data_IF_349211059398
#
_entry.id   IF_349211059398
#
_cell.length_a   1.000
_cell.length_b   1.000
_cell.length_c   1.000
_cell.angle_alpha   90.00
_cell.angle_beta   90.00
_cell.angle_gamma   90.00
#
_symmetry.space_group_name_H-M   'P 1'
#
loop_
_entity.id
_entity.type
_entity.pdbx_description
1 polymer ?
#
# COMPACT_ATOMS: atom_id res chain seq x y z
N UNK A 1 19.47 -25.20 -13.94
CA UNK A 1 20.15 -23.76 -14.13
C UNK A 1 19.73 -22.86 -13.67
N UNK A 2 19.75 -21.89 -12.89
CA UNK A 2 19.41 -20.89 -12.29
C UNK A 2 18.63 -19.80 -13.56
N UNK A 3 17.22 -19.82 -13.05
CA UNK A 3 16.99 -18.95 -13.93
C UNK A 3 17.60 -17.51 -13.96
N UNK A 4 17.75 -16.75 -14.97
CA UNK A 4 18.05 -15.77 -15.07
C UNK A 4 17.48 -14.47 -15.27
N UNK A 5 17.28 -13.41 -13.72
CA UNK A 5 16.87 -12.44 -13.31
C UNK A 5 15.98 -12.16 -14.84
N UNK A 6 15.99 -11.87 -16.03
CA UNK A 6 15.12 -11.35 -16.76
C UNK A 6 14.23 -12.43 -17.19
N UNK A 7 14.44 -13.73 -17.45
CA UNK A 7 13.61 -14.97 -17.52
C UNK A 7 12.88 -14.99 -16.70
N UNK A 8 12.89 -14.60 -15.24
CA UNK A 8 11.74 -14.40 -14.54
C UNK A 8 11.02 -13.51 -14.16
N UNK A 9 11.24 -12.28 -14.38
CA UNK A 9 10.46 -11.10 -14.64
C UNK A 9 9.82 -11.02 -16.27
N UNK A 10 9.57 -11.68 -17.16
CA UNK A 10 9.02 -12.00 -18.39
C UNK A 10 8.37 -13.30 -18.20
N UNK A 11 8.37 -14.30 -17.71
CA UNK A 11 7.82 -14.91 -17.41
C UNK A 11 6.49 -14.97 -16.52
N UNK A 12 6.54 -13.88 -15.25
CA UNK A 12 5.58 -12.88 -14.59
C UNK A 12 4.76 -12.46 -15.33
N UNK A 13 5.25 -11.45 -16.13
CA UNK A 13 5.03 -10.40 -16.99
C UNK A 13 4.08 -11.31 -17.87
N UNK A 14 4.47 -12.13 -18.37
CA UNK A 14 3.72 -13.08 -19.17
C UNK A 14 2.12 -13.96 -18.72
N UNK A 15 2.04 -14.18 -17.59
CA UNK A 15 0.92 -14.58 -16.47
C UNK A 15 0.39 -13.63 -16.23
N UNK A 16 0.64 -12.34 -16.24
CA UNK A 16 0.10 -11.27 -15.98
C UNK A 16 -0.60 -10.30 -17.34
N UNK A 17 -0.47 -10.48 -18.75
CA UNK A 17 -1.06 -9.93 -20.26
C UNK A 17 -2.39 -9.55 -19.63
N UNK A 18 -2.54 -8.51 -20.25
CA UNK A 18 -4.29 -7.65 -19.94
C UNK A 18 -5.40 -8.59 -20.29
N UNK A 19 -6.01 -9.09 -19.79
CA UNK A 19 -7.45 -9.53 -20.13
C UNK A 19 -8.42 -8.09 -19.98
N UNK A 20 -8.84 -7.94 -21.16
CA UNK A 20 -10.14 -6.94 -20.95
C UNK A 20 -10.67 -7.43 -19.65
N UNK A 21 -10.92 -6.46 -18.58
CA UNK A 21 -11.60 -6.74 -17.11
C UNK A 21 -10.78 -7.12 -16.18
N UNK A 22 -9.61 -7.40 -16.33
CA UNK A 22 -8.64 -7.27 -15.19
C UNK A 22 -8.24 -5.79 -14.76
N UNK A 23 -8.87 -5.40 -13.43
CA UNK A 23 -8.67 -4.39 -12.78
C UNK A 23 -7.57 -4.57 -11.89
N UNK A 24 -6.84 -3.83 -11.36
CA UNK A 24 -5.62 -3.00 -10.48
C UNK A 24 -5.09 -4.19 -9.26
N UNK A 25 -6.03 -4.87 -8.89
CA UNK A 25 -5.95 -6.03 -8.15
C UNK A 25 -4.29 -6.92 -8.37
N UNK A 26 -3.77 -7.22 -9.61
CA UNK A 26 -2.85 -7.68 -9.63
C UNK A 26 -1.77 -7.22 -10.11
N UNK A 27 -1.42 -5.92 -9.56
CA UNK A 27 -0.52 -5.22 -9.60
C UNK A 27 0.19 -5.35 -8.46
N UNK A 28 -0.69 -5.49 -7.57
CA UNK A 28 -0.23 -5.24 -6.11
C UNK A 28 -0.19 -6.64 -5.41
N UNK A 29 -0.89 -7.72 -6.11
CA UNK A 29 -0.57 -9.07 -5.86
C UNK A 29 0.99 -9.66 -5.98
N UNK A 30 1.11 -8.82 -7.27
CA UNK A 30 2.78 -8.58 -7.99
C UNK A 30 3.73 -8.27 -7.18
N UNK A 31 3.53 -7.01 -7.37
CA UNK A 31 4.18 -6.03 -6.18
C UNK A 31 4.61 -7.27 -4.63
N UNK A 32 3.31 -7.72 -4.07
CA UNK A 32 3.72 -8.39 -3.17
C UNK A 32 4.07 -9.90 -3.23
N UNK A 33 4.24 -10.40 -4.10
CA UNK A 33 4.91 -11.57 -4.33
C UNK A 33 6.33 -11.45 -4.83
N UNK A 34 6.45 -10.44 -5.69
CA UNK A 34 7.71 -9.55 -6.31
C UNK A 34 8.87 -9.55 -5.04
N UNK A 35 8.01 -8.75 -3.71
CA UNK A 35 8.74 -8.43 -2.87
C UNK A 35 9.27 -9.71 -2.11
N UNK A 36 8.18 -10.65 -1.73
CA UNK A 36 8.14 -11.84 -0.83
C UNK A 36 9.45 -12.76 -2.02
N UNK A 37 9.87 -12.57 -2.82
CA UNK A 37 10.46 -12.95 -4.24
C UNK A 37 12.05 -12.83 -4.18
N UNK A 38 11.71 -11.02 -3.71
CA UNK A 38 13.38 -10.90 -3.82
C UNK A 38 13.74 -10.88 -2.30
N UNK A 39 12.98 -10.77 -1.17
CA UNK A 39 13.82 -10.89 -0.10
C UNK A 39 13.86 -12.53 0.19
N UNK A 40 13.32 -13.53 -0.33
CA UNK A 40 13.82 -14.82 -0.29
C UNK A 40 15.17 -15.29 -1.40
N UNK A 41 15.41 -14.59 -2.65
CA UNK A 41 16.90 -14.32 -3.37
C UNK A 41 17.44 -13.08 -2.53
N UNK A 42 17.49 -12.38 -2.02
CA UNK A 42 18.44 -11.45 -1.21
C UNK A 42 19.19 -12.61 -0.01
N UNK A 43 18.56 -13.56 0.53
CA UNK A 43 18.97 -14.71 1.58
C UNK A 43 19.34 -15.41 0.93
N UNK A 44 19.24 -15.65 0.05
CA UNK A 44 20.06 -17.28 -1.32
C UNK A 44 21.30 -16.59 -2.21
N UNK A 45 21.17 -14.87 -2.68
CA UNK A 45 21.98 -14.98 -3.94
C UNK A 45 22.62 -13.91 -3.69
N UNK A 46 22.91 -12.93 -2.62
CA UNK A 46 23.91 -11.78 -2.35
C UNK A 46 23.49 -10.61 -2.81
N UNK A 47 24.14 -9.57 -3.14
CA UNK A 47 23.56 -7.56 -3.45
C UNK A 47 23.04 -7.28 -4.42
N UNK A 48 23.08 -8.30 -5.76
CA UNK A 48 22.66 -7.94 -6.70
C UNK A 48 21.43 -8.06 -7.05
N UNK A 49 20.37 -7.77 -6.11
CA UNK A 49 18.63 -8.31 -6.76
C UNK A 49 18.06 -7.22 -6.02
N UNK A 50 18.27 -5.99 -6.46
CA UNK A 50 17.27 -5.52 -6.14
C UNK A 50 16.19 -4.31 -7.06
N UNK A 51 15.22 -4.28 -6.90
CA UNK A 51 13.57 -3.45 -8.13
C UNK A 51 14.62 -2.96 -8.89
N UNK A 52 13.99 -3.25 -10.37
CA UNK A 52 14.36 -2.67 -11.42
C UNK A 52 13.87 -1.04 -11.13
N UNK A 53 14.26 -0.16 -12.32
CA UNK A 53 13.95 0.91 -12.10
C UNK A 53 11.88 1.24 -12.79
N UNK A 54 12.29 -0.10 -13.54
CA UNK A 54 10.60 -0.29 -14.10
C UNK A 54 9.91 -0.81 -13.07
N UNK A 55 10.17 -1.44 -12.00
CA UNK A 55 9.69 -2.09 -10.74
C UNK A 55 9.06 -0.79 -10.03
N UNK A 56 10.15 0.14 -9.47
CA UNK A 56 10.35 1.13 -8.87
C UNK A 56 8.98 1.98 -9.75
N UNK A 57 9.20 2.28 -10.61
CA UNK A 57 8.17 2.96 -11.51
C UNK A 57 6.83 3.10 -11.38
N UNK A 58 6.52 1.34 -11.76
CA UNK A 58 5.38 1.02 -11.25
C UNK A 58 4.78 0.78 -10.18
N UNK A 59 5.34 0.83 -8.82
CA UNK A 59 5.66 0.62 -7.83
C UNK A 59 5.02 2.12 -6.95
N UNK A 60 5.54 2.90 -7.56
CA UNK A 60 5.59 4.75 -7.48
C UNK A 60 4.31 4.81 -8.01
N UNK A 61 3.80 4.58 -9.03
CA UNK A 61 2.49 4.82 -9.62
C UNK A 61 1.18 4.05 -8.90
N UNK A 62 1.52 3.07 -8.26
CA UNK A 62 0.08 2.21 -7.54
C UNK A 62 0.67 2.81 -6.00
N UNK A 63 1.71 3.20 -5.64
CA UNK A 63 1.55 3.97 -4.03
C UNK A 63 0.43 5.08 -4.40
N UNK A 64 1.16 6.05 -5.48
CA UNK A 64 -0.14 7.05 -5.66
C UNK A 64 -1.63 7.06 -5.83
N UNK A 65 -1.63 5.87 -6.63
CA UNK A 65 -3.38 5.35 -6.74
C UNK A 65 -3.72 4.85 -5.42
N UNK A 66 -3.03 4.51 -4.83
CA UNK A 66 -3.53 3.71 -3.18
C UNK A 66 -3.69 4.75 -2.06
N UNK A 67 -2.85 6.12 -2.35
CA UNK A 67 -2.72 7.33 -1.74
C UNK A 67 -4.18 8.27 -1.97
N UNK A 68 -4.17 8.36 -2.80
CA UNK A 68 -5.25 8.90 -3.67
C UNK A 68 -7.16 8.23 -3.28
N UNK A 69 -7.13 7.14 -3.62
CA UNK A 69 -8.07 6.26 -2.40
C UNK A 69 -8.40 6.18 -0.84
N UNK A 70 -7.16 6.39 -0.32
CA UNK A 70 -7.46 6.71 1.11
C UNK A 70 -7.66 7.98 1.11
N UNK A 71 -7.26 9.13 0.33
CA UNK A 71 -7.59 10.20 0.79
C UNK A 71 -9.05 10.68 0.76
N UNK A 72 -9.84 10.40 -0.58
CA UNK A 72 -11.34 10.25 -0.63
C UNK A 72 -11.79 9.45 0.76
N UNK A 73 -11.43 8.18 1.09
CA UNK A 73 -11.97 8.55 2.68
C UNK A 73 -12.17 9.20 3.67
N UNK A 74 -10.83 9.87 4.05
CA UNK A 74 -10.71 10.77 4.89
C UNK A 74 -11.06 12.62 4.05
N UNK A 75 -11.97 12.27 3.17
CA UNK A 75 -12.35 13.48 3.08
C UNK A 75 -13.51 14.90 3.73
N UNK A 76 -13.62 14.13 4.47
CA UNK A 76 -13.92 14.72 5.95
C UNK A 76 -13.37 15.24 7.53
N UNK A 77 -12.03 14.49 7.10
CA UNK A 77 -10.93 14.75 8.11
C UNK A 77 -9.97 15.12 7.68
N UNK A 78 -9.06 16.49 9.27
CA UNK A 78 -8.24 17.15 8.42
C UNK A 78 -6.84 16.33 9.34
N UNK A 79 -6.38 15.57 8.09
CA UNK A 79 -5.16 15.26 7.96
C UNK A 79 -3.56 15.86 8.47
N UNK A 80 -3.84 17.40 8.33
CA UNK A 80 -2.78 18.66 7.80
C UNK A 80 -1.63 18.38 9.22
N UNK A 81 -1.96 18.24 10.58
CA UNK A 81 -0.77 18.33 11.55
C UNK A 81 0.52 16.47 11.52
N UNK A 82 -0.32 15.67 10.04
CA UNK A 82 0.64 14.90 9.89
C UNK A 82 1.65 15.03 8.71
N UNK A 83 1.28 16.12 8.06
CA UNK A 83 1.67 16.83 6.80
C UNK A 83 2.88 18.01 6.81
N UNK A 84 2.20 18.85 7.87
CA UNK A 84 3.11 19.57 8.19
C UNK A 84 4.42 19.52 9.30
N UNK A 85 5.13 20.16 8.61
CA UNK A 85 6.79 20.19 9.41
C UNK A 85 6.67 20.51 10.98
N UNK A 86 6.03 21.28 11.15
CA UNK A 86 6.16 22.19 12.56
C UNK A 86 5.17 21.62 12.95
N UNK A 87 3.93 20.58 13.07
CA UNK A 87 3.57 19.79 14.09
C UNK A 87 4.24 19.16 14.93
N UNK A 88 3.89 19.50 16.25
CA UNK A 88 4.36 18.86 17.36
C UNK A 88 4.21 16.99 17.36
N UNK A 89 5.06 16.70 17.87
CA UNK A 89 4.51 14.76 18.06
C UNK A 89 3.61 14.65 18.76
N UNK A 90 2.95 15.82 19.52
CA UNK A 90 1.51 15.60 20.51
C UNK A 90 0.77 15.13 19.31
N UNK A 91 0.09 16.57 18.76
CA UNK A 91 -0.79 16.56 17.85
C UNK A 91 -0.67 15.76 16.66
N UNK A 92 0.80 15.36 16.11
CA UNK A 92 0.43 14.09 15.09
C UNK A 92 0.19 12.62 15.82
N UNK A 93 0.16 12.34 17.23
CA UNK A 93 -0.10 11.02 17.73
C UNK A 93 -1.63 11.75 18.18
N UNK A 94 -2.24 12.80 18.58
CA UNK A 94 -3.58 13.21 18.50
C UNK A 94 -4.28 12.70 17.40
N UNK A 95 -3.74 13.34 16.48
CA UNK A 95 -4.97 13.01 15.12
C UNK A 95 -4.58 11.58 14.48
N UNK A 96 -3.28 10.90 15.14
CA UNK A 96 -3.66 9.40 14.35
C UNK A 96 -4.83 8.65 15.70
N UNK A 97 -4.64 8.70 16.55
CA UNK A 97 -6.20 8.74 17.42
C UNK A 97 -7.37 8.70 16.83
N UNK A 98 -7.87 10.35 16.73
CA UNK A 98 -8.65 10.57 16.63
C UNK A 98 -9.33 9.90 14.75
N UNK A 99 -8.27 9.95 13.36
CA UNK A 99 -8.19 9.09 12.89
C UNK A 99 -8.48 7.88 12.89
N UNK A 100 -7.96 6.97 13.58
CA UNK A 100 -8.39 5.65 13.47
C UNK A 100 -9.47 5.61 13.82
N UNK A 101 -10.26 6.27 15.26
CA UNK A 101 -11.81 6.45 15.86
C UNK A 101 -12.62 6.82 14.53
N UNK A 102 -12.45 8.16 13.55
CA UNK A 102 -12.68 8.48 12.75
C UNK A 102 -13.48 7.15 11.46
N UNK A 103 -12.30 6.26 11.34
CA UNK A 103 -12.16 4.81 10.47
C UNK A 103 -13.21 4.05 11.19
N UNK A 104 -13.33 3.63 12.07
CA UNK A 104 -13.78 2.80 13.02
C UNK A 104 -15.65 2.83 13.29
N UNK A 105 -15.55 4.99 13.46
CA UNK A 105 -17.19 4.91 14.09
C UNK A 105 -18.01 5.46 12.34
N UNK A 106 -17.19 5.47 11.21
CA UNK A 106 -17.63 6.04 10.29
C UNK A 106 -18.76 4.65 9.47
N UNK A 107 -19.71 4.78 9.33
CA UNK A 107 -20.69 3.88 8.40
C UNK A 107 -21.03 3.96 6.97
N UNK A 108 -20.13 4.61 6.48
CA UNK A 108 -20.14 4.66 4.95
C UNK A 108 -19.47 3.17 4.28
N UNK A 109 -20.48 2.97 2.89
CA UNK A 109 -20.05 2.06 2.32
C UNK A 109 -19.40 2.33 1.13
N UNK A 110 -18.27 1.28 1.15
CA UNK A 110 -17.52 1.75 -0.34
C UNK A 110 -17.55 0.40 -1.05
N UNK A 111 -16.60 0.45 -2.10
CA UNK A 111 -16.26 -0.48 -3.25
C UNK A 111 -15.53 -0.61 -3.26
N UNK A 112 -14.76 -1.82 -3.15
CA UNK A 112 -13.43 -2.63 -3.42
C UNK A 112 -13.57 -3.66 -4.79
N UNK A 113 -12.63 -3.63 -5.61
CA UNK A 113 -12.74 -4.16 -6.77
C UNK A 113 -12.63 -5.40 -6.81
N UNK A 114 -12.76 -6.18 -6.89
CA UNK A 114 -12.14 -7.95 -6.42
C UNK A 114 -12.22 -8.36 -8.18
N UNK A 115 -10.83 -9.34 -8.28
CA UNK A 115 -9.87 -8.97 -9.38
C UNK A 115 -10.93 -10.00 -10.24
N UNK A 116 -11.55 -10.56 -9.63
CA UNK A 116 -12.72 -11.94 -10.08
C UNK A 116 -13.77 -11.71 -9.63
N UNK A 117 -14.76 -10.56 -10.04
CA UNK A 117 -16.34 -10.56 -9.75
C UNK A 117 -16.49 -9.10 -9.82
N UNK A 118 -17.90 -8.95 -9.89
CA UNK A 118 -18.53 -7.76 -9.54
C UNK A 118 -18.12 -6.96 -8.26
N UNK A 119 -17.85 -5.34 -8.53
CA UNK A 119 -17.39 -4.75 -7.22
C UNK A 119 -18.20 -5.37 -5.75
N UNK A 120 -17.19 -5.32 -4.74
CA UNK A 120 -17.90 -5.67 -3.16
C UNK A 120 -17.77 -4.53 -2.71
N UNK A 121 -19.21 -4.30 -2.24
CA UNK A 121 -19.43 -3.56 -0.67
C UNK A 121 -19.09 -4.08 0.25
N UNK A 122 -17.95 -2.79 1.04
CA UNK A 122 -17.33 -3.30 1.47
C UNK A 122 -17.80 -2.08 3.15
N UNK A 123 -17.34 -2.13 4.28
CA UNK A 123 -17.43 -0.92 5.64
C UNK A 123 -16.00 -0.39 5.06
N UNK A 124 -16.09 0.78 5.72
CA UNK A 124 -14.95 1.90 5.94
C UNK A 124 -13.70 1.21 6.34
N UNK A 125 -13.84 0.68 7.37
CA UNK A 125 -12.26 -0.06 8.26
C UNK A 125 -12.00 -1.14 7.28
N UNK A 126 -13.05 -2.16 6.72
CA UNK A 126 -12.69 -2.96 5.70
C UNK A 126 -11.66 -2.19 4.09
N UNK A 127 -12.28 -1.71 3.54
CA UNK A 127 -11.54 -0.85 2.60
C UNK A 127 -10.25 -0.29 3.04
N UNK A 128 -10.38 0.45 3.83
CA UNK A 128 -9.03 1.45 4.71
C UNK A 128 -8.10 0.03 5.01
N UNK A 129 -8.35 -1.13 5.51
CA UNK A 129 -7.48 -1.82 5.86
C UNK A 129 -6.52 -2.47 4.49
N UNK A 130 -7.33 -2.75 3.65
CA UNK A 130 -7.02 -3.46 2.56
C UNK A 130 -6.24 -2.41 1.26
N UNK A 131 -6.58 -1.20 1.29
CA UNK A 131 -5.84 -0.27 0.73
C UNK A 131 -4.70 0.43 1.40
N UNK A 132 -4.94 -0.14 2.97
CA UNK A 132 -3.27 0.27 3.44
C UNK A 132 -2.26 -1.29 3.25
N UNK A 133 -2.64 -2.16 3.25
CA UNK A 133 -2.06 -3.37 2.61
C UNK A 133 -1.23 -2.71 1.24
N UNK A 134 -2.71 -2.83 0.61
CA UNK A 134 -1.23 -2.09 -0.94
C UNK A 134 -0.29 -0.87 -1.06
N UNK A 135 -0.51 -0.04 -0.25
CA UNK A 135 0.13 0.81 -0.10
C UNK A 135 1.33 0.49 0.65
N UNK A 136 1.08 -0.36 1.51
CA UNK A 136 2.51 -0.78 2.14
C UNK A 136 3.58 -1.51 1.16
N UNK A 137 2.88 -2.29 0.60
CA UNK A 137 4.07 -3.10 -0.52
C UNK A 137 4.37 -2.22 -1.60
N UNK A 138 3.61 -1.27 -2.17
CA UNK A 138 4.11 -0.77 -2.88
C UNK A 138 5.53 0.37 -2.17
N UNK A 139 4.73 0.80 -1.02
CA UNK A 139 5.97 1.72 -0.38
C UNK A 139 7.23 1.43 0.01
N UNK A 140 6.97 0.02 0.32
CA UNK A 140 8.65 -1.00 0.48
C UNK A 140 9.19 -1.35 -0.56
N UNK A 141 8.56 -0.79 -1.59
CA UNK A 141 9.55 -0.86 -2.71
C UNK A 141 10.10 0.19 -3.00
N UNK A 142 9.11 1.31 -3.61
CA UNK A 142 9.74 2.36 -3.46
C UNK A 142 10.53 3.61 -2.81
N UNK A 143 10.45 3.28 -1.11
CA UNK A 143 11.13 3.54 -0.08
C UNK A 143 12.55 3.86 0.06
N UNK A 144 13.65 2.82 -0.85
CA UNK A 144 14.51 2.57 -1.13
C UNK A 144 15.13 3.31 -2.00
N UNK A 145 14.70 3.90 -3.15
CA UNK A 145 14.84 4.73 -3.82
C UNK A 145 14.97 6.30 -3.65
N UNK A 146 14.59 6.61 -2.73
CA UNK A 146 14.62 8.35 -2.11
C UNK A 146 13.80 8.96 -3.23
N UNK A 147 12.86 8.47 -4.55
CA UNK A 147 12.15 9.29 -5.03
C UNK A 147 10.87 9.66 -4.34
N UNK A 148 10.43 9.00 -3.28
CA UNK A 148 9.11 9.72 -2.69
C UNK A 148 9.12 11.30 -2.21
N UNK A 149 7.95 12.18 -2.51
CA UNK A 149 8.04 12.93 -2.09
C UNK A 149 7.50 13.03 -0.55
N UNK A 150 8.22 14.56 0.10
CA UNK A 150 7.89 14.47 1.40
C UNK A 150 6.27 14.36 2.07
N UNK A 151 5.25 14.49 1.06
CA UNK A 151 3.87 14.80 1.44
C UNK A 151 3.66 13.23 1.10
N UNK A 152 4.16 12.12 -0.09
CA UNK A 152 4.01 10.69 0.13
C UNK A 152 4.78 10.36 1.06
N UNK A 153 5.69 10.45 1.66
CA UNK A 153 6.46 9.86 2.75
C UNK A 153 5.57 9.86 3.87
N UNK A 154 4.91 11.09 4.65
CA UNK A 154 4.46 11.60 5.18
C UNK A 154 2.91 10.93 5.45
N UNK A 155 2.28 10.69 3.94
CA UNK A 155 0.78 10.40 4.04
C UNK A 155 0.86 8.58 4.35
N UNK A 156 1.77 8.03 3.76
CA UNK A 156 2.63 6.70 3.39
C UNK A 156 2.08 5.97 5.02
N UNK A 157 3.18 7.36 6.33
CA UNK A 157 3.56 6.62 6.80
C UNK A 157 2.46 6.91 7.99
N UNK A 158 1.69 8.12 7.75
CA UNK A 158 0.61 8.58 8.43
C UNK A 158 -0.39 7.32 8.38
N UNK A 159 -1.08 6.87 7.31
CA UNK A 159 -2.01 5.46 7.14
C UNK A 159 -1.95 4.05 7.76
N UNK A 160 -0.50 3.61 7.58
CA UNK A 160 0.22 2.82 8.13
C UNK A 160 0.03 2.76 9.74
N UNK A 161 0.41 3.63 10.23
CA UNK A 161 0.23 4.19 11.30
C UNK A 161 -1.01 4.12 12.28
N UNK A 162 -2.39 4.61 11.64
CA UNK A 162 -3.69 4.48 11.68
C UNK A 162 -4.23 3.00 11.74
N UNK A 163 -3.55 2.25 10.85
CA UNK A 163 -3.98 1.29 10.28
C UNK A 163 -3.54 0.33 11.46
N UNK A 164 -2.36 0.31 12.01
CA UNK A 164 -1.39 -0.40 13.28
C UNK A 164 -2.31 -0.03 14.21
N UNK A 165 -3.32 0.92 14.26
CA UNK A 165 -3.82 1.77 15.67
C UNK A 165 -5.18 1.02 15.25
N UNK A 166 -5.96 1.07 14.35
CA UNK A 166 -7.18 0.24 14.11
C UNK A 166 -7.51 -1.39 14.34
N UNK A 167 -6.04 -1.81 14.41
CA UNK A 167 -5.74 -3.53 14.45
C UNK A 167 -5.77 -3.67 15.60
N UNK A 168 -5.17 -2.92 16.33
CA UNK A 168 -5.16 -3.38 18.13
C UNK A 168 -6.22 -2.71 18.54
N UNK A 169 -7.04 -1.38 17.98
CA UNK A 169 -8.32 -1.43 19.12
C UNK A 169 -9.70 -2.65 18.43
N UNK A 170 -9.03 -3.24 17.72
CA UNK A 170 -10.85 -4.49 16.78
C UNK A 170 -10.48 -5.48 17.55
N UNK A 171 -9.15 -5.85 18.46
CA UNK A 171 -8.68 -6.99 18.71
C UNK A 171 -8.12 -7.74 17.44
N UNK A 172 -7.87 -8.00 16.29
CA UNK A 172 -7.35 -8.48 15.38
C UNK A 172 -6.27 -9.11 15.81
N UNK A 173 -5.67 -9.65 15.95
CA UNK A 173 -4.24 -10.45 16.05
C UNK A 173 -3.40 -9.72 14.42
N UNK A 174 -2.04 -9.62 14.89
CA UNK A 174 -0.99 -10.00 13.28
C UNK A 174 -0.64 -11.52 13.01
N UNK A 175 -1.01 -11.31 11.86
CA UNK A 175 -0.55 -12.40 10.97
C UNK A 175 0.27 -12.11 9.78
#
# INVERSE_FOLDING_TARGET
>A
KPLQKHSLIQTISRVNRNYPGKDFGYVIDYIGIHKNMMEAMRRFGGEDFGPSEDDVAQAHEALRRELENIKKLFSGFNLSPFTDKKATPMARLECLSQAAEYIITTSETLHIESGKGAPKKVGAKTFFLAHVKRLRAAYDICQPSGELSHEELSLSQCYMAVASYVRKTSGEKHD
#
